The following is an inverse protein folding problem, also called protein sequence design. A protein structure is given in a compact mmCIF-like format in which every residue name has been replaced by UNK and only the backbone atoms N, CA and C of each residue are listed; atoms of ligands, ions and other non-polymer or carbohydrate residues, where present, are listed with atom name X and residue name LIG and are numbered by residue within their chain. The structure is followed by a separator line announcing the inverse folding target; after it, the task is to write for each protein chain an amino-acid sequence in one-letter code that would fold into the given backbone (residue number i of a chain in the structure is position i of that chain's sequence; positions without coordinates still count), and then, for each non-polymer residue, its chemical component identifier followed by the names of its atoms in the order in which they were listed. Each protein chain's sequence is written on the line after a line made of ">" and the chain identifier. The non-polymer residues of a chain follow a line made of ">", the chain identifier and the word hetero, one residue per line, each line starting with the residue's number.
data_IF_018833674862
#
_entry.id   IF_018833674862
#
_cell.length_a   1.000
_cell.length_b   1.000
_cell.length_c   1.000
_cell.angle_alpha   90.00
_cell.angle_beta   90.00
_cell.angle_gamma   90.00
#
_symmetry.space_group_name_H-M   'P 1'
#
loop_
_entity.id
_entity.type
_entity.pdbx_description
1 polymer ?
#
# COMPACT_ATOMS: atom_id res chain seq x y z
N UNK A 1 -21.50 -5.79 8.89
CA UNK A 1 -21.56 -6.02 7.00
C UNK A 1 -20.74 -6.43 6.76
N UNK A 2 -20.76 -7.55 5.72
CA UNK A 2 -19.08 -8.46 4.90
C UNK A 2 -19.16 -7.24 4.25
N UNK A 3 -17.86 -6.88 4.14
CA UNK A 3 -18.01 -5.58 3.05
C UNK A 3 -17.27 -6.35 1.89
N UNK A 4 -17.72 -6.41 0.87
CA UNK A 4 -17.65 -6.61 -0.49
C UNK A 4 -16.22 -6.92 -0.63
N UNK A 5 -15.35 -6.33 -0.19
CA UNK A 5 -13.98 -6.50 -0.69
C UNK A 5 -13.34 -7.45 -0.39
N UNK A 6 -12.00 -8.45 -0.79
CA UNK A 6 -11.26 -8.87 -0.43
C UNK A 6 -10.28 -8.42 0.77
N UNK A 7 -10.12 -9.01 1.88
CA UNK A 7 -9.86 -8.62 2.44
C UNK A 7 -8.32 -9.25 2.77
N UNK A 8 -7.10 -8.05 2.27
CA UNK A 8 -5.56 -8.36 2.69
C UNK A 8 -5.08 -8.48 4.00
N UNK A 9 -4.53 -9.74 4.89
CA UNK A 9 -3.76 -9.76 5.73
C UNK A 9 -2.37 -10.33 5.91
N UNK A 10 -1.37 -9.78 6.08
CA UNK A 10 0.13 -10.27 6.22
C UNK A 10 0.87 -9.38 7.43
N UNK A 11 1.44 -10.68 7.93
CA UNK A 11 2.77 -9.99 8.82
C UNK A 11 3.76 -8.80 8.01
N UNK A 12 3.91 -8.33 8.74
CA UNK A 12 5.16 -6.89 8.38
C UNK A 12 6.17 -7.27 9.38
N UNK A 13 7.38 -6.37 9.07
CA UNK A 13 8.02 -5.87 9.90
C UNK A 13 8.25 -4.51 10.13
N UNK A 14 8.83 -4.64 11.58
CA UNK A 14 8.63 -2.48 12.01
C UNK A 14 9.07 -1.91 11.59
N UNK A 15 10.20 -2.17 10.52
CA UNK A 15 10.87 -1.37 9.61
C UNK A 15 9.97 -0.98 8.33
N UNK A 16 8.75 -1.57 7.93
CA UNK A 16 7.85 -1.29 7.14
C UNK A 16 7.00 -0.77 7.57
N UNK A 17 6.57 -1.31 8.72
CA UNK A 17 5.34 -0.37 9.26
C UNK A 17 5.53 1.05 9.02
N UNK A 18 6.90 1.21 9.84
CA UNK A 18 7.59 3.20 10.26
C UNK A 18 7.58 3.77 7.99
N UNK A 19 8.06 2.88 7.33
CA UNK A 19 7.65 3.44 6.64
C UNK A 19 6.60 4.02 5.62
N UNK A 20 5.25 2.75 6.02
CA UNK A 20 4.19 3.30 6.02
C UNK A 20 3.71 4.16 6.74
N UNK A 21 3.74 4.79 7.69
CA UNK A 21 3.04 5.56 8.60
C UNK A 21 4.20 6.87 8.24
N UNK A 22 5.26 6.74 7.82
CA UNK A 22 6.12 8.10 7.37
C UNK A 22 5.24 8.41 5.92
N UNK A 23 5.19 7.73 4.97
CA UNK A 23 4.42 7.66 3.71
C UNK A 23 2.55 8.26 4.14
N UNK A 24 2.10 7.61 5.16
CA UNK A 24 1.00 7.87 5.36
C UNK A 24 0.91 9.41 5.33
N UNK A 25 1.75 9.71 6.71
CA UNK A 25 1.50 11.29 6.84
C UNK A 25 2.75 12.47 5.59
N UNK A 26 3.07 12.16 5.26
CA UNK A 26 3.61 12.87 3.72
C UNK A 26 2.53 13.37 2.66
N UNK A 27 1.38 11.90 2.43
CA UNK A 27 0.50 12.04 1.90
C UNK A 27 -1.04 12.79 2.34
N UNK A 28 -0.78 12.85 3.66
CA UNK A 28 -2.01 13.21 4.19
C UNK A 28 -2.98 12.29 4.19
N UNK A 29 -3.13 11.12 4.34
CA UNK A 29 -4.00 9.54 4.21
C UNK A 29 -4.23 9.36 5.46
N UNK A 30 -5.62 9.24 5.66
CA UNK A 30 -6.25 8.73 7.11
C UNK A 30 -6.16 7.39 7.19
N UNK A 31 -6.07 6.65 6.30
CA UNK A 31 -5.66 4.78 6.45
C UNK A 31 -4.63 4.44 6.25
N UNK A 32 -4.00 3.48 6.96
CA UNK A 32 -3.06 2.44 7.09
C UNK A 32 -3.10 1.59 5.47
N UNK A 33 -4.38 1.25 5.31
CA UNK A 33 -5.53 0.37 4.41
C UNK A 33 -5.21 1.42 2.56
N UNK A 34 -5.23 2.37 2.50
CA UNK A 34 -5.52 3.53 1.88
C UNK A 34 -3.88 3.85 1.68
N UNK A 35 -3.29 3.99 2.50
CA UNK A 35 -1.59 4.10 2.12
C UNK A 35 -1.42 3.20 1.33
N UNK A 36 -1.45 1.47 1.72
CA UNK A 36 -0.95 0.66 1.08
C UNK A 36 -1.44 0.13 -0.06
N UNK A 37 -2.48 0.53 -0.41
CA UNK A 37 -3.41 0.54 -1.68
C UNK A 37 -2.89 1.37 -2.45
N UNK A 38 -2.67 2.67 -2.07
CA UNK A 38 -1.99 3.66 -3.27
C UNK A 38 -0.17 3.09 -3.64
N UNK A 39 0.67 2.65 -2.80
CA UNK A 39 1.52 2.18 -2.60
C UNK A 39 1.73 0.85 -3.82
N UNK A 40 0.56 0.05 -3.32
CA UNK A 40 0.51 -0.91 -4.46
C UNK A 40 0.49 -0.90 -6.24
N UNK A 41 -0.81 0.14 -6.09
CA UNK A 41 -0.68 0.66 -7.35
C UNK A 41 0.18 1.20 -8.06
N UNK A 42 0.82 1.85 -7.81
CA UNK A 42 2.49 2.26 -7.93
C UNK A 42 3.50 1.47 -8.25
N UNK A 43 3.57 0.49 -7.25
CA UNK A 43 4.11 -0.33 -7.47
C UNK A 43 3.96 -1.20 -8.78
N UNK A 44 2.72 -1.94 -8.73
CA UNK A 44 2.10 -2.84 -10.09
C UNK A 44 2.52 -1.62 -11.19
N UNK A 45 2.01 -0.33 -11.28
CA UNK A 45 2.22 0.69 -12.84
C UNK A 45 3.92 0.51 -12.61
N UNK A 46 5.24 0.88 -11.81
CA UNK A 46 6.31 0.81 -12.26
C UNK A 46 6.80 -0.73 -12.84
N UNK A 47 6.04 -1.70 -12.47
CA UNK A 47 6.49 -3.04 -12.54
C UNK A 47 6.43 -4.31 -14.16
N UNK A 48 5.05 -3.22 -14.13
CA UNK A 48 4.90 -3.29 -15.37
C UNK A 48 5.24 -2.47 -17.11
N UNK A 49 5.02 -1.50 -16.66
CA UNK A 49 6.40 -0.25 -17.14
C UNK A 49 7.83 -1.06 -17.12
N UNK A 50 8.52 -1.70 -16.65
CA UNK A 50 9.57 -2.75 -17.05
C UNK A 50 9.39 -3.55 -17.28
N UNK A 51 8.47 -4.36 -17.72
CA UNK A 51 7.89 -5.49 -17.79
C UNK A 51 8.05 -5.40 -19.76
N UNK A 52 7.78 -3.94 -19.77
CA UNK A 52 7.29 -3.95 -21.52
C UNK A 52 8.63 -3.33 -21.94
N UNK A 53 9.72 -3.17 -21.38
CA UNK A 53 10.77 -2.68 -21.80
C UNK A 53 11.70 -4.02 -22.40
#
# INVERSE_FOLDING_TARGET
>A
MPTDKPILNFAVDNELMKRLDDFRFENRINTRSEAIRRLLDEALKKHEKKSKK
#
